data_IF_033585013822
#
_entry.id   IF_033585013822
#
_cell.length_a   1.000
_cell.length_b   1.000
_cell.length_c   1.000
_cell.angle_alpha   90.00
_cell.angle_beta   90.00
_cell.angle_gamma   90.00
#
_symmetry.space_group_name_H-M   'P 1'
#
loop_
_entity.id
_entity.type
_entity.pdbx_description
1 polymer ?
#
# COMPACT_ATOMS: atom_id res chain seq x y z
N UNK A 1 -55.89 -6.82 -41.45
CA UNK A 1 -54.83 -7.19 -40.91
C UNK A 1 -53.28 -6.65 -41.42
N UNK A 2 -52.57 -5.58 -41.72
CA UNK A 2 -51.33 -4.77 -42.41
C UNK A 2 -50.52 -5.71 -41.99
N UNK A 3 -50.09 -6.56 -43.27
CA UNK A 3 -48.60 -7.61 -43.38
C UNK A 3 -47.52 -6.49 -42.82
N UNK A 4 -46.99 -7.27 -41.37
CA UNK A 4 -45.57 -6.54 -41.28
C UNK A 4 -44.98 -7.82 -41.92
N UNK A 5 -44.89 -7.71 -42.95
CA UNK A 5 -43.74 -8.10 -44.08
C UNK A 5 -42.53 -7.52 -44.09
N UNK A 6 -41.31 -8.39 -44.82
CA UNK A 6 -40.15 -8.33 -44.81
C UNK A 6 -39.34 -6.96 -44.11
N UNK A 7 -40.05 -6.10 -43.93
CA UNK A 7 -39.35 -4.69 -43.40
C UNK A 7 -38.45 -4.98 -42.02
N UNK A 8 -39.71 -5.72 -40.82
CA UNK A 8 -39.27 -6.16 -39.49
C UNK A 8 -38.02 -6.69 -39.62
N UNK A 9 -38.01 -8.19 -40.46
CA UNK A 9 -36.92 -9.36 -40.23
C UNK A 9 -35.62 -8.39 -40.74
N UNK A 10 -35.39 -7.11 -41.99
CA UNK A 10 -34.54 -6.28 -42.13
C UNK A 10 -33.95 -5.31 -40.79
N UNK A 11 -34.61 -4.92 -40.27
CA UNK A 11 -34.50 -3.97 -39.34
C UNK A 11 -34.31 -4.61 -37.62
N UNK A 12 -34.70 -5.83 -37.71
CA UNK A 12 -34.20 -6.94 -36.40
C UNK A 12 -32.65 -7.00 -36.97
N UNK A 13 -32.13 -7.66 -38.22
CA UNK A 13 -30.86 -7.85 -38.59
C UNK A 13 -30.18 -6.60 -38.37
N UNK A 14 -30.19 -5.56 -38.88
CA UNK A 14 -30.11 -4.24 -38.49
C UNK A 14 -29.51 -4.13 -36.95
N UNK A 15 -30.39 -4.48 -36.15
CA UNK A 15 -30.00 -4.23 -35.23
C UNK A 15 -29.26 -4.97 -33.90
N UNK A 16 -29.25 -6.50 -34.45
CA UNK A 16 -28.42 -7.10 -34.22
C UNK A 16 -26.98 -6.92 -34.15
N UNK A 17 -26.80 -6.29 -35.71
CA UNK A 17 -25.72 -6.26 -36.11
C UNK A 17 -25.02 -4.86 -35.32
N UNK A 18 -25.68 -3.90 -34.71
CA UNK A 18 -25.27 -2.81 -34.45
C UNK A 18 -25.00 -3.14 -32.98
N UNK A 19 -25.85 -4.08 -32.49
CA UNK A 19 -25.53 -4.61 -30.72
C UNK A 19 -24.01 -5.66 -30.86
N UNK A 20 -24.19 -6.07 -31.62
CA UNK A 20 -22.79 -6.87 -31.65
C UNK A 20 -20.89 -5.96 -32.08
N UNK A 21 -21.64 -5.06 -33.23
CA UNK A 21 -20.32 -4.13 -33.06
C UNK A 21 -19.99 -3.24 -31.52
N UNK A 22 -21.73 -3.43 -30.98
CA UNK A 22 -21.23 -2.09 -29.51
C UNK A 22 -20.49 -3.32 -28.42
N UNK A 23 -20.88 -4.43 -28.93
CA UNK A 23 -20.46 -5.39 -27.54
C UNK A 23 -18.80 -5.87 -27.86
N UNK A 24 -18.71 -5.86 -29.05
CA UNK A 24 -17.15 -5.99 -29.67
C UNK A 24 -16.13 -4.92 -29.19
N UNK A 25 -17.06 -3.62 -29.44
CA UNK A 25 -16.32 -2.38 -28.80
C UNK A 25 -15.86 -2.44 -27.40
N UNK A 26 -17.18 -2.68 -27.00
CA UNK A 26 -16.97 -2.61 -25.25
C UNK A 26 -15.55 -3.52 -24.42
N UNK A 27 -16.14 -5.13 -25.11
CA UNK A 27 -14.19 -5.72 -25.13
C UNK A 27 -13.61 -5.23 -25.48
N UNK A 28 -13.53 -4.43 -26.61
CA UNK A 28 -11.74 -4.09 -26.92
C UNK A 28 -11.30 -3.45 -25.71
N UNK A 29 -12.58 -2.24 -25.48
CA UNK A 29 -12.12 -1.01 -24.62
C UNK A 29 -11.71 -1.98 -23.00
N UNK A 30 -12.34 -2.92 -22.88
CA UNK A 30 -12.51 -4.24 -21.43
C UNK A 30 -10.72 -4.51 -21.24
N UNK A 31 -10.41 -5.04 -22.37
CA UNK A 31 -8.97 -5.84 -22.94
C UNK A 31 -8.08 -4.80 -22.71
N UNK A 32 -8.12 -3.57 -23.88
CA UNK A 32 -7.01 -2.84 -23.94
C UNK A 32 -7.06 -1.63 -22.83
N UNK A 33 -7.88 -1.17 -22.37
CA UNK A 33 -8.03 0.32 -21.09
C UNK A 33 -8.05 -0.48 -19.61
N UNK A 34 -9.56 -1.00 -19.68
CA UNK A 34 -10.07 -0.87 -18.15
C UNK A 34 -9.24 -2.45 -17.28
N UNK A 35 -8.80 -3.40 -18.11
CA UNK A 35 -8.32 -4.69 -17.65
C UNK A 35 -7.15 -4.10 -17.10
N UNK A 36 -5.84 -3.99 -17.93
CA UNK A 36 -4.55 -3.64 -17.59
C UNK A 36 -4.66 -2.43 -16.11
N UNK A 37 -4.89 -1.45 -16.68
CA UNK A 37 -5.50 -0.49 -15.65
C UNK A 37 -5.91 -1.01 -13.92
N UNK A 38 -6.72 -1.94 -14.16
CA UNK A 38 -7.40 -2.65 -12.84
C UNK A 38 -6.28 -3.48 -12.34
N UNK A 39 -5.28 -4.09 -13.41
CA UNK A 39 -4.02 -5.02 -12.88
C UNK A 39 -3.21 -4.30 -12.40
N UNK A 40 -2.89 -3.06 -13.16
CA UNK A 40 -1.91 -2.00 -12.50
C UNK A 40 -2.12 -1.45 -11.11
N UNK A 41 -3.53 -1.17 -10.81
CA UNK A 41 -4.05 -0.55 -9.45
C UNK A 41 -4.33 -1.84 -8.46
N UNK A 42 -4.11 -3.25 -8.55
CA UNK A 42 -4.26 -4.05 -7.64
C UNK A 42 -2.70 -4.27 -7.49
N UNK A 43 -1.63 -4.39 -8.15
CA UNK A 43 -0.26 -4.38 -7.88
C UNK A 43 -0.17 -3.07 -7.30
N UNK A 44 -0.17 -2.11 -7.32
CA UNK A 44 -0.13 -0.94 -6.57
C UNK A 44 -0.73 -1.08 -5.09
N UNK A 45 -1.91 -1.66 -4.69
CA UNK A 45 -2.57 -1.83 -3.30
C UNK A 45 -2.08 -3.19 -2.70
N UNK A 46 -1.28 -3.89 -3.21
CA UNK A 46 -1.39 -5.87 -2.91
C UNK A 46 -2.73 -5.92 -2.89
N UNK A 47 -3.48 -5.59 -3.39
CA UNK A 47 -5.09 -6.50 -3.47
C UNK A 47 -5.04 -7.60 -4.36
N UNK A 48 -4.75 -9.17 -3.79
CA UNK A 48 -4.91 -10.28 -4.07
C UNK A 48 -6.30 -10.37 -4.34
N UNK A 49 -6.64 -10.58 -6.12
CA UNK A 49 -7.59 -10.67 -6.45
C UNK A 49 -8.27 -12.56 -6.05
N UNK A 50 -9.40 -12.71 -5.64
CA UNK A 50 -9.80 -13.53 -5.44
C UNK A 50 -9.84 -14.66 -6.47
N UNK A 51 -9.12 -15.69 -6.45
CA UNK A 51 -8.44 -17.06 -7.42
C UNK A 51 -9.77 -17.30 -8.12
N UNK A 52 -9.89 -16.46 -9.38
CA UNK A 52 -10.47 -17.14 -10.47
C UNK A 52 -9.68 -17.48 -11.63
N UNK A 53 -9.78 -19.12 -11.75
CA UNK A 53 -8.52 -19.97 -12.54
C UNK A 53 -7.93 -19.22 -13.67
N UNK A 54 -6.92 -19.22 -13.20
CA UNK A 54 -5.49 -19.26 -13.87
C UNK A 54 -5.48 -19.88 -15.18
N UNK A 55 -5.14 -18.88 -16.44
CA UNK A 55 -4.96 -19.55 -17.72
C UNK A 55 -3.49 -19.43 -17.53
N UNK A 56 -3.03 -20.67 -18.66
CA UNK A 56 -1.84 -21.14 -18.16
C UNK A 56 -0.74 -20.01 -18.78
N UNK A 57 -0.36 -19.34 -17.69
CA UNK A 57 1.27 -18.10 -18.34
C UNK A 57 2.26 -19.21 -19.19
N UNK A 58 2.27 -19.05 -20.10
CA UNK A 58 3.51 -19.48 -20.91
C UNK A 58 4.61 -17.93 -20.83
N UNK A 59 5.43 -18.66 -19.80
CA UNK A 59 6.35 -17.14 -19.52
C UNK A 59 7.09 -17.52 -20.77
N UNK A 60 6.64 -16.34 -21.25
CA UNK A 60 7.20 -15.27 -21.84
C UNK A 60 8.46 -14.88 -21.60
N UNK A 61 9.56 -15.17 -21.03
CA UNK A 61 10.78 -14.66 -20.97
C UNK A 61 11.21 -13.37 -21.39
N UNK A 62 10.75 -12.20 -21.67
CA UNK A 62 11.06 -11.32 -21.89
C UNK A 62 11.87 -10.42 -20.93
N UNK A 63 12.85 -10.27 -21.29
CA UNK A 63 13.57 -9.14 -20.45
C UNK A 63 13.09 -7.78 -20.49
N UNK A 64 12.41 -7.50 -20.07
CA UNK A 64 11.24 -6.12 -19.59
C UNK A 64 12.12 -5.62 -18.70
N UNK A 65 13.23 -4.65 -19.27
CA UNK A 65 14.04 -4.09 -18.29
C UNK A 65 12.82 -2.95 -17.60
N UNK A 66 12.40 -2.90 -16.43
CA UNK A 66 11.83 -1.55 -15.83
C UNK A 66 12.41 -0.69 -16.18
N UNK A 67 11.85 0.52 -17.37
CA UNK A 67 12.21 1.12 -18.30
C UNK A 67 12.67 2.29 -16.70
N UNK A 68 14.11 3.16 -16.93
CA UNK A 68 14.55 3.44 -15.29
C UNK A 68 13.65 4.72 -15.43
N UNK A 69 12.63 5.68 -15.93
CA UNK A 69 11.67 6.39 -15.19
C UNK A 69 10.94 5.41 -14.00
N UNK A 70 10.40 4.37 -14.61
CA UNK A 70 9.41 3.56 -13.36
C UNK A 70 10.68 3.05 -12.12
N UNK A 71 11.90 2.63 -12.84
CA UNK A 71 12.67 2.33 -11.58
C UNK A 71 12.95 2.91 -10.70
N UNK A 72 13.15 4.35 -11.06
CA UNK A 72 13.64 5.50 -10.11
C UNK A 72 11.96 6.19 -9.47
N UNK A 73 11.24 6.09 -9.78
CA UNK A 73 10.24 5.84 -9.33
C UNK A 73 9.34 5.42 -8.85
N UNK A 74 9.59 4.30 -8.18
CA UNK A 74 9.76 2.86 -7.48
C UNK A 74 10.63 2.99 -6.05
N UNK A 75 11.77 3.20 -6.56
CA UNK A 75 12.94 3.72 -5.53
C UNK A 75 12.28 4.84 -4.69
N UNK A 76 12.02 5.80 -5.55
CA UNK A 76 11.52 7.22 -4.93
C UNK A 76 10.16 7.15 -3.85
N UNK A 77 10.17 6.03 -4.17
CA UNK A 77 8.20 5.89 -3.22
C UNK A 77 8.77 5.13 -2.48
N UNK A 78 9.78 3.90 -2.37
CA UNK A 78 10.33 3.09 -1.05
C UNK A 78 10.81 4.04 -0.31
N UNK A 79 11.92 4.63 -0.86
CA UNK A 79 13.07 5.71 0.01
C UNK A 79 11.93 6.67 0.55
N UNK A 80 10.43 6.83 0.10
CA UNK A 80 9.45 7.89 1.11
C UNK A 80 8.70 7.35 2.11
N UNK A 81 8.98 5.89 1.83
CA UNK A 81 8.23 4.64 2.51
C UNK A 81 8.65 4.70 3.97
N UNK A 82 10.20 4.52 3.51
CA UNK A 82 11.14 4.28 4.74
C UNK A 82 11.50 5.66 5.55
N UNK A 83 11.48 6.64 5.11
CA UNK A 83 12.09 7.72 5.79
C UNK A 83 10.34 7.97 6.12
N UNK A 84 9.42 7.90 5.86
CA UNK A 84 7.58 8.11 6.77
C UNK A 84 7.80 7.36 8.01
N UNK A 85 7.93 6.13 7.98
CA UNK A 85 8.12 4.98 8.76
C UNK A 85 9.49 5.42 9.78
N UNK A 86 10.91 5.66 9.58
CA UNK A 86 11.48 6.28 10.50
C UNK A 86 10.97 6.83 10.85
N UNK A 87 10.73 8.22 10.59
CA UNK A 87 10.15 9.64 11.31
C UNK A 87 8.89 9.41 12.14
N UNK A 88 8.18 8.47 11.36
CA UNK A 88 7.27 7.81 12.79
C UNK A 88 8.19 7.33 14.08
N UNK A 89 9.00 6.19 13.75
CA UNK A 89 9.73 5.37 14.79
C UNK A 89 9.64 6.25 16.17
N UNK A 90 10.96 7.53 15.45
CA UNK A 90 11.72 8.59 15.91
C UNK A 90 10.81 9.27 16.81
N UNK A 91 9.13 9.42 16.36
CA UNK A 91 8.57 10.27 17.31
C UNK A 91 8.08 9.60 18.28
N UNK A 92 7.27 8.39 18.04
CA UNK A 92 7.11 7.19 19.20
C UNK A 92 8.15 6.88 20.21
N UNK A 93 9.34 6.59 19.78
CA UNK A 93 10.37 7.03 20.63
C UNK A 93 10.96 7.78 21.60
N UNK A 94 10.81 9.43 20.70
CA UNK A 94 10.58 10.85 21.80
C UNK A 94 9.34 10.46 22.67
N UNK A 95 8.23 10.40 22.33
CA UNK A 95 7.07 9.93 23.45
C UNK A 95 7.48 9.18 24.50
N UNK A 96 7.79 8.22 24.08
CA UNK A 96 8.02 7.47 25.16
C UNK A 96 9.20 7.86 26.14
N UNK A 97 10.11 7.93 25.83
CA UNK A 97 11.44 9.31 26.33
C UNK A 97 10.76 10.42 26.94
N UNK A 98 10.41 11.05 26.31
CA UNK A 98 9.26 12.19 27.68
C UNK A 98 8.76 11.66 28.48
N UNK A 99 7.82 10.65 27.88
CA UNK A 99 6.70 10.31 28.78
C UNK A 99 7.63 9.42 30.18
N UNK A 100 8.54 8.43 30.12
CA UNK A 100 9.69 8.14 30.88
C UNK A 100 9.78 9.30 31.70
N UNK A 101 10.98 10.63 31.48
CA UNK A 101 11.31 11.49 31.87
C UNK A 101 10.43 12.42 32.68
N UNK A 102 9.43 12.73 32.66
CA UNK A 102 8.32 13.57 33.02
C UNK A 102 7.70 12.58 33.74
N UNK A 103 7.21 11.39 34.05
CA UNK A 103 6.77 11.06 35.02
C UNK A 103 7.70 9.90 36.17
N UNK A 104 9.11 10.16 35.83
CA UNK A 104 9.87 9.26 36.68
C UNK A 104 11.30 10.24 37.48
N UNK A 105 11.15 11.12 36.85
CA UNK A 105 12.09 11.67 37.15
C UNK A 105 11.93 12.88 38.50
N UNK A 106 12.59 12.69 39.63
CA UNK A 106 12.22 13.67 40.83
C UNK A 106 13.26 14.04 40.76
N UNK A 107 13.31 15.54 41.73
CA UNK A 107 14.35 16.74 42.49
C UNK A 107 13.77 15.94 43.64
N UNK A 108 15.28 15.54 44.26
CA UNK A 108 15.96 15.27 45.43
C UNK A 108 16.50 16.69 46.42
N UNK A 109 16.04 17.01 47.16
CA UNK A 109 17.04 18.16 47.73
C UNK A 109 17.51 17.67 49.18
N UNK A 110 18.90 17.78 48.67
CA UNK A 110 20.03 17.47 49.94
C UNK A 110 19.97 18.13 50.67
N UNK A 111 19.53 17.91 52.50
CA UNK A 111 19.62 18.98 53.26
C UNK A 111 21.34 19.74 53.31
N UNK A 112 22.25 19.12 52.93
CA UNK A 112 23.54 19.60 53.06
C UNK A 112 24.94 19.91 51.22
N UNK A 113 23.46 20.28 50.04
CA UNK A 113 24.17 20.05 48.93
C UNK A 113 23.28 20.22 47.73
N UNK A 114 23.61 20.28 46.85
CA UNK A 114 22.69 20.90 45.13
C UNK A 114 21.91 19.79 45.24
N UNK A 115 20.38 20.13 44.72
CA UNK A 115 19.42 19.51 44.48
C UNK A 115 19.90 18.31 43.32
N UNK A 116 19.42 17.17 43.34
CA UNK A 116 19.88 15.93 42.28
C UNK A 116 18.59 15.45 41.47
N UNK A 117 18.80 15.03 40.41
CA UNK A 117 17.78 14.46 39.83
C UNK A 117 17.65 12.79 40.11
N UNK A 118 16.80 12.30 40.39
CA UNK A 118 17.35 10.85 40.65
C UNK A 118 15.78 10.26 39.87
N UNK A 119 15.79 9.09 39.04
CA UNK A 119 15.26 8.33 38.21
C UNK A 119 14.40 6.89 39.27
N UNK A 120 13.14 7.24 39.27
CA UNK A 120 12.21 6.16 39.89
C UNK A 120 12.13 5.10 38.89
N UNK A 121 12.76 3.83 39.41
CA UNK A 121 12.64 2.75 38.62
C UNK A 121 13.24 1.74 39.73
N UNK A 122 12.59 0.53 38.93
CA UNK A 122 13.47 -0.50 39.77
C UNK A 122 14.10 -1.12 39.02
N UNK A 123 14.96 -2.25 39.98
CA UNK A 123 16.19 -3.00 39.32
C UNK A 123 15.71 -3.50 37.71
N UNK A 124 14.51 -3.98 38.07
CA UNK A 124 14.44 -4.88 36.80
C UNK A 124 13.86 -4.30 35.96
N UNK A 125 13.41 -3.01 36.09
CA UNK A 125 13.38 -2.19 34.80
C UNK A 125 14.47 -1.34 34.36
N UNK A 126 15.41 -1.26 35.05
CA UNK A 126 16.71 -0.46 34.61
C UNK A 126 17.75 -1.95 34.09
N UNK A 127 17.73 -3.23 34.76
CA UNK A 127 18.21 -4.42 33.41
C UNK A 127 17.45 -4.04 32.21
N UNK A 128 16.50 -4.49 32.24
CA UNK A 128 15.69 -4.53 30.88
C UNK A 128 16.43 -3.63 30.01
N UNK A 129 15.53 -1.90 30.51
CA UNK A 129 16.22 -0.80 29.70
C UNK A 129 17.75 -1.48 29.17
N UNK A 130 18.42 -1.04 30.27
CA UNK A 130 20.23 -1.22 29.37
C UNK A 130 20.27 -2.63 28.85
N UNK A 131 19.64 -3.88 28.65
CA UNK A 131 20.10 -4.69 27.65
C UNK A 131 19.24 -3.92 26.19
N UNK A 132 18.24 -3.65 26.37
CA UNK A 132 17.47 -2.91 25.02
C UNK A 132 17.99 -1.96 24.38
N UNK A 133 18.84 -1.40 25.30
CA UNK A 133 19.63 -0.15 24.55
C UNK A 133 21.33 -1.00 23.85
N UNK A 134 21.60 -1.86 24.77
CA UNK A 134 22.33 -2.36 24.36
C UNK A 134 22.46 -3.37 23.23
N UNK A 135 21.28 -3.74 23.21
CA UNK A 135 20.88 -4.65 21.68
C UNK A 135 20.29 -4.10 20.26
N UNK A 136 20.29 -2.35 21.05
CA UNK A 136 19.64 -1.91 19.92
C UNK A 136 20.75 -0.86 18.96
#
# INVERSE_FOLDING_TARGET
>A
MSDLGPNMRGMEANIKKRINALISIVKDIEKHQTQPTTAMLQLLFEQTPPKHKQPRLVEVKQDIKPDPFFATSLEAIELRKEKNTLQRDLKETKQQFEDLLFSKVRIVKSSFGKPKLQLDMTLEEYESLKEEIKNS
#
